data_IF_839169592049
#
_entry.id   IF_839169592049
#
_cell.length_a   1.000
_cell.length_b   1.000
_cell.length_c   1.000
_cell.angle_alpha   90.00
_cell.angle_beta   90.00
_cell.angle_gamma   90.00
#
_symmetry.space_group_name_H-M   'P 1'
#
loop_
_entity.id
_entity.type
_entity.pdbx_description
1 polymer ?
#
# COMPACT_ATOMS: atom_id res chain seq x y z
N UNK A 1 16.13 59.35 43.28
CA UNK A 1 14.73 59.99 42.84
C UNK A 1 13.56 58.81 42.05
N UNK A 2 12.95 58.14 42.86
CA UNK A 2 11.43 58.26 42.87
C UNK A 2 10.14 59.14 42.09
N UNK A 3 8.96 59.07 42.05
CA UNK A 3 8.06 57.93 42.64
C UNK A 3 8.02 57.03 41.10
N UNK A 4 6.99 55.81 41.08
CA UNK A 4 6.38 54.91 42.09
C UNK A 4 4.59 55.13 42.19
N UNK A 5 4.20 53.46 41.48
CA UNK A 5 2.75 53.70 41.59
C UNK A 5 2.64 52.38 40.83
N UNK A 6 1.90 51.39 41.72
CA UNK A 6 0.38 51.45 42.82
C UNK A 6 -0.78 52.65 42.08
N UNK A 7 -2.29 52.19 41.86
CA UNK A 7 -2.59 50.84 41.96
C UNK A 7 -3.34 50.48 41.01
N UNK A 8 -4.67 49.48 40.95
CA UNK A 8 -5.60 48.52 42.04
C UNK A 8 -6.10 47.39 41.93
N UNK A 9 -6.54 46.32 42.44
CA UNK A 9 -8.13 45.84 42.18
C UNK A 9 -9.22 46.54 42.52
N UNK A 10 -10.17 45.44 41.94
CA UNK A 10 -11.41 45.51 42.41
C UNK A 10 -12.31 44.40 41.99
N UNK A 11 -13.16 43.61 42.55
CA UNK A 11 -13.46 41.93 41.90
C UNK A 11 -14.90 42.02 42.22
N UNK A 12 -16.08 41.95 41.62
CA UNK A 12 -17.30 41.46 41.85
C UNK A 12 -17.90 40.40 41.21
N UNK A 13 -18.40 39.30 41.95
CA UNK A 13 -19.41 38.57 41.74
C UNK A 13 -20.69 38.92 42.01
N UNK A 14 -21.92 38.46 41.01
CA UNK A 14 -22.94 38.66 41.77
C UNK A 14 -23.91 37.58 41.16
N UNK A 15 -24.97 37.25 41.71
CA UNK A 15 -25.91 35.97 41.16
C UNK A 15 -27.65 36.10 41.53
N UNK A 16 -27.72 36.40 40.35
CA UNK A 16 -29.56 35.82 40.11
C UNK A 16 -30.17 37.52 40.45
N UNK A 17 -31.66 36.83 40.26
CA UNK A 17 -32.54 35.64 39.59
C UNK A 17 -33.89 36.52 39.45
N UNK A 18 -34.51 35.93 38.39
CA UNK A 18 -35.97 35.94 38.37
C UNK A 18 -36.36 34.61 37.57
N UNK A 19 -36.96 34.01 38.03
CA UNK A 19 -38.26 33.10 37.59
C UNK A 19 -39.52 34.30 36.72
N UNK A 20 -39.96 33.51 35.40
CA UNK A 20 -41.02 33.78 35.39
C UNK A 20 -42.36 32.52 34.34
N UNK A 21 -42.87 32.44 35.25
CA UNK A 21 -43.99 31.38 35.42
C UNK A 21 -44.08 30.63 34.52
N UNK A 22 -44.32 29.38 34.32
CA UNK A 22 -45.30 28.30 33.65
C UNK A 22 -46.66 28.92 34.04
N UNK A 23 -47.34 29.44 33.03
CA UNK A 23 -49.21 29.74 33.42
C UNK A 23 -49.88 28.46 32.12
N UNK A 24 -50.79 27.30 32.50
CA UNK A 24 -51.61 26.45 31.38
C UNK A 24 -52.20 26.68 31.49
N UNK A 25 -53.35 26.50 29.83
CA UNK A 25 -54.26 26.06 29.38
C UNK A 25 -54.50 25.50 28.30
N UNK A 26 -55.16 24.11 28.57
CA UNK A 26 -56.12 23.52 27.68
C UNK A 26 -55.48 23.65 26.15
N UNK A 27 -55.11 22.40 25.61
CA UNK A 27 -55.04 21.92 24.72
C UNK A 27 -55.91 21.91 23.37
N UNK A 28 -55.25 21.58 22.29
CA UNK A 28 -55.91 20.94 20.91
C UNK A 28 -55.14 19.93 19.99
N UNK A 29 -55.77 18.85 19.76
CA UNK A 29 -55.27 17.65 19.14
C UNK A 29 -54.46 17.85 17.82
N UNK A 30 -53.39 18.37 18.03
CA UNK A 30 -52.58 18.13 16.37
C UNK A 30 -51.92 17.00 16.19
N UNK A 31 -52.13 15.88 15.11
CA UNK A 31 -51.47 14.93 15.14
C UNK A 31 -50.19 15.33 13.81
N UNK A 32 -49.45 15.45 14.90
CA UNK A 32 -47.64 15.74 13.75
C UNK A 32 -47.45 14.57 13.39
N UNK A 33 -47.25 14.31 12.46
CA UNK A 33 -46.60 13.29 11.90
C UNK A 33 -45.16 13.32 12.52
N UNK A 34 -44.43 12.74 13.42
CA UNK A 34 -43.00 12.86 13.80
C UNK A 34 -42.37 12.59 12.53
N UNK A 35 -41.57 13.10 11.67
CA UNK A 35 -40.39 12.97 10.96
C UNK A 35 -39.47 12.69 11.86
N UNK A 36 -39.05 11.77 12.76
CA UNK A 36 -38.11 11.42 13.34
C UNK A 36 -36.51 11.98 12.93
N UNK A 37 -36.02 13.00 12.98
CA UNK A 37 -34.67 13.61 12.59
C UNK A 37 -33.88 13.39 13.65
N UNK A 38 -33.71 11.36 13.38
CA UNK A 38 -32.86 10.65 13.74
C UNK A 38 -31.25 11.59 13.88
N UNK A 39 -30.61 11.78 14.95
CA UNK A 39 -28.97 12.54 14.95
C UNK A 39 -28.68 11.08 14.41
N UNK A 40 -27.38 12.20 13.55
CA UNK A 40 -26.88 11.12 12.60
C UNK A 40 -25.56 10.33 13.45
N UNK A 41 -25.95 9.01 14.05
CA UNK A 41 -25.82 8.06 14.71
C UNK A 41 -24.96 6.44 14.00
N UNK A 42 -24.92 6.83 12.50
CA UNK A 42 -24.37 5.44 11.72
C UNK A 42 -22.82 5.83 11.37
N UNK A 43 -22.28 4.06 12.51
CA UNK A 43 -21.25 3.71 11.51
C UNK A 43 -19.75 3.28 12.47
N UNK A 44 -19.78 4.66 13.38
CA UNK A 44 -18.37 4.31 14.23
C UNK A 44 -18.31 3.30 15.35
N UNK A 45 -18.79 2.18 15.10
CA UNK A 45 -18.79 0.61 15.64
C UNK A 45 -17.45 -0.33 14.81
N UNK A 46 -17.25 0.06 13.66
CA UNK A 46 -15.92 -1.05 13.26
C UNK A 46 -14.68 -1.01 13.43
N UNK A 47 -14.11 -0.35 14.43
CA UNK A 47 -12.81 0.27 14.95
C UNK A 47 -12.44 0.01 16.10
N UNK A 48 -13.27 -0.89 16.96
CA UNK A 48 -13.13 -0.69 18.19
C UNK A 48 -12.34 -2.01 18.93
N UNK A 49 -11.81 -2.55 17.86
CA UNK A 49 -11.18 -4.55 18.15
C UNK A 49 -9.91 -3.95 18.23
N UNK A 50 -9.57 -3.96 19.78
CA UNK A 50 -8.23 -4.04 20.28
C UNK A 50 -6.43 -4.48 19.76
N UNK A 51 -5.89 -3.11 19.56
CA UNK A 51 -4.27 -3.72 19.05
C UNK A 51 -4.52 -5.29 19.58
N UNK A 52 -4.54 -5.73 20.61
CA UNK A 52 -4.38 -7.16 20.71
C UNK A 52 -5.41 -8.15 20.20
N UNK A 53 -6.20 -7.84 20.30
CA UNK A 53 -7.64 -8.69 19.58
C UNK A 53 -7.01 -8.97 18.18
N UNK A 54 -6.87 -7.67 17.42
CA UNK A 54 -6.50 -7.37 15.84
C UNK A 54 -4.84 -8.25 15.95
N UNK A 55 -4.34 -8.15 17.07
CA UNK A 55 -2.71 -9.28 16.69
C UNK A 55 -3.04 -10.88 16.71
N UNK A 56 -3.91 -11.14 17.71
CA UNK A 56 -4.61 -12.97 18.07
C UNK A 56 -5.00 -12.89 16.85
N UNK A 57 -5.81 -12.58 15.97
CA UNK A 57 -6.70 -12.87 14.95
C UNK A 57 -5.75 -12.85 13.71
N UNK A 58 -4.64 -12.09 13.82
CA UNK A 58 -3.45 -12.24 12.72
C UNK A 58 -2.88 -13.39 13.22
N UNK A 59 -2.36 -13.69 14.59
CA UNK A 59 -1.89 -15.06 14.35
C UNK A 59 -2.47 -15.93 13.96
N UNK A 60 -3.77 -16.40 14.03
CA UNK A 60 -4.53 -17.32 13.61
C UNK A 60 -4.69 -17.21 12.18
N UNK A 61 -4.63 -16.09 11.67
CA UNK A 61 -4.47 -16.02 10.05
C UNK A 61 -3.12 -16.33 9.79
N UNK A 62 -2.22 -16.24 10.44
CA UNK A 62 -0.95 -16.71 10.10
C UNK A 62 -0.51 -18.13 10.02
N UNK A 63 -1.03 -18.59 11.25
CA UNK A 63 -1.14 -20.30 11.09
C UNK A 63 -1.44 -20.75 10.16
N UNK A 64 -3.07 -20.65 10.15
CA UNK A 64 -4.28 -21.35 9.00
C UNK A 64 -3.22 -21.03 7.66
N UNK A 65 -1.98 -20.09 7.37
CA UNK A 65 -1.62 -19.36 6.12
C UNK A 65 -0.37 -19.99 5.51
N UNK A 66 0.11 -21.49 7.12
CA UNK A 66 1.29 -22.20 7.02
C UNK A 66 2.57 -21.10 7.79
N UNK A 67 2.21 -20.33 8.41
CA UNK A 67 2.74 -19.56 9.25
C UNK A 67 3.90 -18.45 8.62
N UNK A 68 5.33 -18.46 9.55
CA UNK A 68 6.15 -17.20 8.64
C UNK A 68 6.96 -17.81 7.65
N UNK A 69 7.31 -16.95 6.75
CA UNK A 69 7.93 -17.61 5.35
C UNK A 69 9.22 -17.04 5.51
N UNK A 70 10.33 -17.53 6.68
CA UNK A 70 11.26 -17.65 6.85
C UNK A 70 12.30 -18.07 5.76
N UNK A 71 11.96 -18.88 5.35
CA UNK A 71 12.68 -19.29 4.17
C UNK A 71 12.89 -18.01 2.80
N UNK A 72 11.93 -18.03 2.35
CA UNK A 72 12.16 -17.00 1.30
C UNK A 72 12.10 -15.40 1.67
N UNK A 73 12.05 -15.21 2.69
CA UNK A 73 11.87 -13.71 3.53
C UNK A 73 13.02 -13.34 4.58
N UNK A 74 13.42 -14.81 5.14
CA UNK A 74 13.82 -14.48 6.32
C UNK A 74 13.02 -14.20 7.24
N UNK A 75 13.72 -14.08 8.46
CA UNK A 75 12.69 -13.74 9.99
C UNK A 75 12.08 -12.32 10.14
N UNK A 76 13.16 -11.52 9.80
CA UNK A 76 12.31 -9.83 9.81
C UNK A 76 12.10 -9.49 8.30
N UNK A 77 11.89 -10.13 7.01
CA UNK A 77 11.91 -9.87 5.92
C UNK A 77 13.02 -9.53 5.11
N UNK A 78 14.44 -9.70 5.67
CA UNK A 78 14.93 -9.32 5.65
C UNK A 78 16.11 -9.50 4.13
N UNK A 79 15.40 -10.62 3.18
CA UNK A 79 16.00 -11.32 2.41
C UNK A 79 14.59 -10.54 0.91
N UNK A 80 13.62 -9.27 1.33
CA UNK A 80 12.54 -8.99 0.61
C UNK A 80 12.96 -7.67 0.12
N UNK A 81 13.06 -6.98 -1.26
CA UNK A 81 13.22 -5.90 -1.82
C UNK A 81 13.44 -4.61 -1.21
N UNK A 82 11.79 -4.94 -0.43
CA UNK A 82 11.53 -3.43 0.74
C UNK A 82 11.10 -4.10 1.98
N UNK A 83 11.63 -4.23 3.25
CA UNK A 83 11.70 -5.56 4.11
C UNK A 83 10.53 -4.37 5.62
N UNK A 84 10.20 -2.88 5.18
CA UNK A 84 8.67 -2.56 5.91
C UNK A 84 8.01 -2.93 4.81
N UNK A 85 7.20 -4.00 4.72
CA UNK A 85 5.77 -4.09 3.88
C UNK A 85 4.59 -4.82 4.78
N UNK A 86 3.34 -5.41 4.04
CA UNK A 86 2.14 -5.76 4.54
C UNK A 86 2.25 -7.02 5.35
N UNK A 87 3.47 -7.98 5.00
CA UNK A 87 4.05 -9.32 6.03
C UNK A 87 4.85 -8.59 6.66
N UNK A 88 5.70 -7.58 6.80
CA UNK A 88 6.49 -7.08 7.88
C UNK A 88 5.48 -6.57 8.96
N UNK A 89 4.75 -5.76 9.03
CA UNK A 89 4.06 -5.42 9.82
C UNK A 89 2.50 -6.16 10.06
N UNK A 90 2.27 -6.68 9.53
CA UNK A 90 0.90 -7.81 9.97
C UNK A 90 1.42 -9.06 9.36
N UNK A 91 2.23 -9.56 9.14
CA UNK A 91 2.43 -11.06 9.09
C UNK A 91 1.27 -11.81 7.46
N UNK A 92 0.65 -10.72 7.37
CA UNK A 92 -0.59 -11.55 6.36
C UNK A 92 0.90 -11.41 5.11
N UNK A 93 0.19 -12.69 3.86
CA UNK A 93 0.31 -12.48 2.31
C UNK A 93 -0.90 -12.53 1.72
N UNK A 94 -1.37 -11.26 1.41
CA UNK A 94 -2.75 -11.02 0.70
C UNK A 94 -2.34 -11.51 -0.96
N UNK A 95 -2.94 -12.73 -1.48
CA UNK A 95 -2.82 -12.80 -2.94
C UNK A 95 -3.41 -11.77 -4.00
N UNK A 96 -2.84 -11.76 -4.94
CA UNK A 96 -3.56 -10.61 -5.90
C UNK A 96 -5.41 -10.73 -6.28
N UNK A 97 -5.46 -12.05 -5.27
CA UNK A 97 -7.25 -12.50 -6.04
C UNK A 97 -7.65 -11.70 -4.70
N UNK A 98 -7.21 -11.40 -3.91
CA UNK A 98 -7.73 -11.01 -2.24
C UNK A 98 -7.19 -9.54 -2.50
N UNK A 99 -6.31 -8.64 -2.93
CA UNK A 99 -6.59 -7.91 -3.11
C UNK A 99 -7.39 -6.92 -3.96
N UNK A 100 -7.91 -7.73 -5.16
CA UNK A 100 -9.11 -7.06 -6.09
C UNK A 100 -10.10 -7.22 -5.26
N UNK A 101 -10.39 -8.20 -4.69
CA UNK A 101 -11.75 -8.49 -4.12
C UNK A 101 -11.97 -8.23 -3.00
N UNK A 102 -11.29 -7.83 -1.85
CA UNK A 102 -10.98 -7.57 -0.14
C UNK A 102 -10.47 -6.29 0.14
N UNK A 103 -9.21 -5.84 -0.52
CA UNK A 103 -8.66 -4.19 -0.37
C UNK A 103 -9.27 -3.32 -1.00
N UNK A 104 -10.35 -3.26 -0.34
CA UNK A 104 -11.08 -1.89 -0.80
C UNK A 104 -10.41 -0.82 0.50
N UNK A 105 -9.68 -0.89 0.55
CA UNK A 105 -8.77 0.26 1.45
C UNK A 105 -9.29 1.39 1.12
N UNK A 106 -9.58 2.50 2.08
CA UNK A 106 -9.78 3.91 1.87
C UNK A 106 -7.91 4.34 1.37
N UNK A 107 -8.66 5.00 0.06
CA UNK A 107 -6.97 5.69 -0.86
C UNK A 107 -6.34 6.67 0.51
N UNK A 108 -5.38 7.08 0.56
CA UNK A 108 -4.92 7.35 1.36
C UNK A 108 -4.56 9.07 0.81
N UNK A 109 -4.74 9.95 1.21
CA UNK A 109 -4.46 11.75 0.79
C UNK A 109 -3.01 11.57 -0.04
N UNK A 110 -2.78 11.92 -1.02
CA UNK A 110 -1.56 12.60 -1.74
C UNK A 110 -1.89 13.51 -2.51
N UNK A 111 -1.17 14.25 -2.52
CA UNK A 111 -1.40 15.87 -3.20
C UNK A 111 -1.12 15.59 -4.62
N UNK A 112 -2.01 16.26 -5.75
CA UNK A 112 -2.04 15.98 -6.76
C UNK A 112 -0.25 16.05 -7.89
N UNK A 113 0.41 17.43 -6.72
CA UNK A 113 1.57 17.60 -7.41
C UNK A 113 2.69 16.16 -6.91
N UNK A 114 2.35 15.97 -5.95
CA UNK A 114 3.18 14.62 -5.28
C UNK A 114 3.73 13.44 -6.09
N UNK A 115 1.48 13.13 -6.23
CA UNK A 115 1.48 12.26 -7.42
C UNK A 115 2.07 12.09 -8.57
N UNK A 116 2.10 13.76 -9.54
CA UNK A 116 2.93 13.85 -10.71
C UNK A 116 3.66 13.91 -10.46
N UNK A 117 4.52 14.09 -9.35
CA UNK A 117 5.92 14.27 -9.53
C UNK A 117 6.80 12.68 -9.42
N UNK A 118 5.97 11.88 -8.54
CA UNK A 118 6.25 10.41 -8.70
C UNK A 118 6.31 9.78 -9.97
N UNK A 119 5.14 10.09 -10.86
CA UNK A 119 4.81 9.80 -11.87
C UNK A 119 5.63 10.31 -12.83
N UNK A 120 5.74 11.21 -12.91
CA UNK A 120 6.58 11.73 -14.00
C UNK A 120 7.84 11.34 -14.18
N UNK A 121 8.57 10.87 -12.63
CA UNK A 121 10.18 10.48 -12.81
C UNK A 121 10.01 8.93 -12.48
N UNK A 122 9.33 7.81 -12.47
CA UNK A 122 8.92 6.61 -12.34
C UNK A 122 8.50 5.83 -13.68
N UNK A 123 7.22 6.69 -14.34
CA UNK A 123 6.07 6.12 -14.77
C UNK A 123 6.91 5.94 -16.45
N UNK A 124 7.57 5.74 -17.12
CA UNK A 124 8.38 5.34 -18.19
C UNK A 124 8.88 4.38 -18.05
N UNK A 125 9.45 4.12 -16.81
CA UNK A 125 10.27 2.78 -16.59
C UNK A 125 9.70 2.06 -15.79
N UNK A 126 8.32 2.38 -15.49
CA UNK A 126 7.53 1.53 -14.83
C UNK A 126 6.62 1.36 -16.60
N UNK A 127 6.24 1.55 -17.40
CA UNK A 127 5.46 1.23 -18.76
C UNK A 127 6.94 -0.01 -19.48
N UNK A 128 8.38 0.55 -19.74
CA UNK A 128 8.74 0.24 -20.11
C UNK A 128 9.03 -1.44 -19.31
N UNK A 129 9.23 -1.28 -17.78
CA UNK A 129 9.41 -2.72 -17.38
C UNK A 129 8.00 -3.86 -16.90
N UNK A 130 7.25 -3.13 -17.32
CA UNK A 130 5.57 -4.02 -17.59
C UNK A 130 5.41 -4.62 -18.82
N UNK A 131 6.19 -4.01 -20.17
CA UNK A 131 6.18 -4.48 -21.32
C UNK A 131 7.37 -5.80 -21.55
N UNK A 132 8.57 -5.58 -20.45
CA UNK A 132 9.56 -6.29 -20.64
C UNK A 132 8.88 -7.43 -19.89
N UNK A 133 8.66 -7.77 -18.83
CA UNK A 133 7.95 -8.60 -18.33
C UNK A 133 7.16 -9.43 -18.97
N UNK A 134 5.75 -8.29 -19.55
CA UNK A 134 5.39 -9.35 -20.62
C UNK A 134 6.30 -10.29 -21.80
N UNK A 135 7.37 -9.48 -22.18
CA UNK A 135 7.35 -10.25 -23.29
C UNK A 135 8.98 -11.29 -22.72
N UNK A 136 9.30 -11.18 -21.46
CA UNK A 136 9.77 -12.08 -20.76
C UNK A 136 9.54 -13.98 -20.83
N UNK A 137 8.23 -13.77 -21.29
CA UNK A 137 7.21 -15.01 -21.54
C UNK A 137 7.64 -15.73 -22.75
N UNK A 138 8.18 -15.07 -23.63
CA UNK A 138 8.36 -15.36 -24.80
C UNK A 138 9.68 -16.64 -24.77
N UNK A 139 11.02 -16.18 -23.90
CA UNK A 139 11.80 -16.65 -23.92
C UNK A 139 11.64 -18.02 -22.98
N UNK A 140 10.62 -17.47 -22.22
CA UNK A 140 10.36 -18.70 -21.28
C UNK A 140 9.99 -20.14 -22.59
N UNK A 141 9.43 -19.53 -23.09
CA UNK A 141 8.50 -19.97 -24.38
C UNK A 141 9.42 -21.04 -25.18
N UNK A 142 10.23 -20.35 -25.45
CA UNK A 142 11.68 -20.69 -26.28
C UNK A 142 12.64 -21.42 -25.83
N UNK A 143 12.41 -21.65 -24.33
CA UNK A 143 13.56 -21.94 -24.05
C UNK A 143 14.92 -21.35 -23.84
N UNK A 144 14.89 -20.09 -24.22
CA UNK A 144 15.66 -18.76 -24.24
C UNK A 144 16.38 -18.85 -22.64
N UNK A 145 16.87 -19.54 -21.78
CA UNK A 145 17.75 -18.90 -20.73
C UNK A 145 18.60 -18.40 -20.50
N UNK A 146 19.49 -18.21 -21.38
CA UNK A 146 20.25 -17.21 -21.64
C UNK A 146 19.52 -15.83 -21.86
N UNK A 147 18.73 -15.35 -22.39
CA UNK A 147 17.81 -14.65 -22.67
C UNK A 147 16.75 -14.00 -21.22
N UNK A 148 16.41 -14.70 -20.77
CA UNK A 148 15.73 -14.99 -19.69
C UNK A 148 17.26 -14.35 -18.16
N UNK A 149 18.29 -14.99 -18.00
CA UNK A 149 18.93 -14.82 -17.49
C UNK A 149 19.46 -13.39 -17.47
N UNK A 150 19.84 -13.11 -18.52
CA UNK A 150 20.22 -11.33 -19.24
C UNK A 150 19.04 -10.69 -18.78
N UNK A 151 17.52 -11.07 -18.81
CA UNK A 151 16.77 -10.06 -18.39
C UNK A 151 16.24 -9.84 -16.64
N UNK A 152 16.86 -10.84 -16.21
CA UNK A 152 16.65 -11.53 -15.01
C UNK A 152 18.01 -10.66 -14.04
N UNK A 153 19.04 -10.39 -14.51
CA UNK A 153 20.46 -10.07 -13.76
C UNK A 153 20.00 -9.12 -12.98
N UNK A 154 20.35 -9.56 -11.52
CA UNK A 154 20.35 -9.16 -10.02
C UNK A 154 21.43 -7.59 -9.93
N UNK A 155 22.46 -7.90 -10.67
CA UNK A 155 23.42 -6.95 -10.77
C UNK A 155 24.38 -6.91 -9.21
N UNK A 156 25.63 -6.89 -9.29
CA UNK A 156 26.17 -6.72 -8.21
C UNK A 156 27.61 -5.67 -7.60
N UNK A 157 28.00 -5.71 -6.98
CA UNK A 157 28.96 -4.97 -6.19
C UNK A 157 30.10 -5.66 -5.93
N UNK A 158 30.75 -6.33 -7.29
CA UNK A 158 31.77 -6.83 -7.58
C UNK A 158 31.44 -8.26 -8.33
N UNK A 159 30.75 -8.72 -8.86
CA UNK A 159 31.59 -9.36 -10.14
C UNK A 159 30.77 -8.83 -11.32
N UNK A 160 31.78 -9.19 -12.27
CA UNK A 160 32.82 -8.67 -12.99
C UNK A 160 34.20 -8.22 -12.36
N UNK A 161 35.51 -7.92 -13.15
CA UNK A 161 36.44 -7.92 -12.66
C UNK A 161 36.35 -6.82 -11.23
N UNK A 162 37.13 -6.46 -9.89
CA UNK A 162 36.92 -5.23 -8.96
C UNK A 162 36.40 -3.64 -9.62
N UNK A 163 36.72 -3.50 -10.75
CA UNK A 163 37.10 -2.29 -11.55
C UNK A 163 35.73 -2.04 -12.47
N UNK A 164 35.02 -2.57 -12.31
CA UNK A 164 33.68 -2.57 -13.10
C UNK A 164 32.06 -3.71 -12.62
N UNK A 165 31.57 -2.77 -11.55
CA UNK A 165 30.37 -3.53 -11.33
C UNK A 165 29.18 -3.66 -12.46
N UNK A 166 28.45 -4.97 -12.14
CA UNK A 166 27.41 -5.20 -13.81
C UNK A 166 26.11 -4.66 -12.76
N UNK A 167 25.55 -3.75 -13.62
CA UNK A 167 24.00 -3.14 -13.44
C UNK A 167 23.24 -4.08 -12.98
N UNK A 168 22.03 -3.82 -11.90
CA UNK A 168 20.76 -4.53 -12.39
C UNK A 168 20.26 -4.44 -13.72
N UNK A 169 19.97 -5.19 -13.90
CA UNK A 169 18.52 -5.60 -15.30
C UNK A 169 17.51 -4.70 -15.40
N UNK A 170 16.92 -3.84 -16.06
CA UNK A 170 15.85 -3.37 -16.33
C UNK A 170 14.80 -3.70 -15.54
N UNK A 171 14.18 -5.02 -15.70
CA UNK A 171 13.11 -5.92 -15.03
C UNK A 171 13.77 -5.44 -13.17
N UNK A 172 14.98 -5.63 -13.07
CA UNK A 172 14.51 -6.03 -11.12
C UNK A 172 15.80 -4.58 -11.03
N UNK A 173 15.95 -3.66 -12.06
CA UNK A 173 15.62 -1.70 -12.09
C UNK A 173 14.31 -1.75 -11.67
N UNK A 174 13.55 -1.60 -12.34
CA UNK A 174 11.74 -1.54 -12.60
C UNK A 174 11.27 -2.00 -10.66
N UNK A 175 11.40 -3.21 -10.59
CA UNK A 175 10.58 -3.47 -8.95
C UNK A 175 10.79 -2.56 -7.59
N UNK A 176 12.31 -2.00 -7.84
CA UNK A 176 12.56 -0.58 -7.50
C UNK A 176 11.52 0.38 -7.69
N UNK A 177 11.38 0.90 -9.17
CA UNK A 177 10.20 1.96 -9.62
C UNK A 177 9.25 1.39 -9.10
N UNK A 178 8.63 0.23 -9.07
CA UNK A 178 6.92 0.22 -8.53
C UNK A 178 6.90 0.62 -6.99
N UNK A 179 8.01 0.65 -6.15
CA UNK A 179 7.71 1.00 -4.40
C UNK A 179 8.24 2.23 -4.23
N UNK A 180 9.20 2.77 -5.94
CA UNK A 180 9.31 4.36 -5.35
C UNK A 180 7.66 5.05 -5.91
N UNK A 181 7.29 4.87 -6.93
CA UNK A 181 5.99 5.66 -7.48
C UNK A 181 4.96 5.17 -6.05
N UNK A 182 5.19 3.77 -5.23
CA UNK A 182 3.89 3.71 -4.62
C UNK A 182 4.23 5.09 -3.13
N UNK A 183 5.33 4.79 -3.20
CA UNK A 183 5.93 6.12 -1.91
C UNK A 183 5.25 7.86 -2.47
N UNK A 184 5.03 7.69 -3.80
CA UNK A 184 4.47 8.87 -4.11
C UNK A 184 2.59 8.71 -4.24
N UNK A 185 2.51 7.70 -4.45
CA UNK A 185 1.36 7.61 -4.89
C UNK A 185 0.03 7.41 -3.92
N UNK A 186 0.63 6.72 -2.82
CA UNK A 186 -0.33 6.09 -1.65
C UNK A 186 0.63 6.35 -0.41
N UNK A 187 1.54 6.84 -0.35
CA UNK A 187 1.43 7.17 1.46
C UNK A 187 0.90 8.75 1.60
N UNK A 188 0.15 8.70 2.80
CA UNK A 188 0.18 9.82 3.40
C UNK A 188 0.67 11.46 3.35
N UNK A 189 -0.16 12.53 2.64
CA UNK A 189 0.73 13.55 3.88
C UNK A 189 0.53 14.00 5.10
N UNK A 190 -0.87 13.60 5.26
CA UNK A 190 -0.99 13.61 7.43
C UNK A 190 -1.02 12.73 8.43
N UNK A 191 0.04 11.57 7.54
CA UNK A 191 0.24 10.34 8.53
C UNK A 191 1.88 10.33 8.28
N UNK A 192 2.62 10.32 9.36
CA UNK A 192 4.12 10.59 9.07
C UNK A 192 4.50 8.65 8.72
N UNK A 193 3.72 7.93 9.53
CA UNK A 193 3.98 6.31 9.18
C UNK A 193 3.45 5.94 7.63
N UNK A 194 4.30 4.52 7.58
CA UNK A 194 3.86 3.70 5.90
C UNK A 194 2.38 3.50 6.20
N UNK A 195 1.66 3.93 5.31
CA UNK A 195 -0.13 3.51 5.26
C UNK A 195 -0.26 2.35 4.52
N UNK A 196 -1.25 1.67 5.42
CA UNK A 196 -1.50 0.18 4.61
C UNK A 196 -1.25 -0.14 3.13
N UNK A 197 -2.01 0.70 2.55
CA UNK A 197 -2.16 0.48 1.05
C UNK A 197 -0.58 0.81 0.68
N UNK A 198 0.58 1.68 0.86
CA UNK A 198 1.81 1.63 0.69
C UNK A 198 2.70 0.53 1.27
N UNK A 199 1.93 -0.18 2.32
CA UNK A 199 2.78 -1.67 2.33
C UNK A 199 2.37 -3.21 1.94
N UNK A 200 0.55 -2.48 1.37
CA UNK A 200 0.53 -3.73 0.26
C UNK A 200 0.85 -3.60 -0.60
N UNK A 201 1.70 -2.40 -1.46
CA UNK A 201 2.26 -2.25 -2.40
C UNK A 201 3.26 -2.65 -2.33
N UNK A 202 4.46 -2.15 -1.30
CA UNK A 202 5.19 -3.09 -1.12
C UNK A 202 5.53 -4.73 -1.11
N UNK A 203 4.41 -4.78 -0.75
CA UNK A 203 4.07 -6.46 -0.37
C UNK A 203 4.21 -7.12 -2.14
N UNK A 204 3.07 -6.62 -2.75
CA UNK A 204 2.97 -6.85 -3.94
C UNK A 204 4.09 -6.62 -4.83
N UNK A 205 4.99 -5.95 -4.50
CA UNK A 205 6.16 -5.81 -5.81
C UNK A 205 7.27 -6.73 -4.83
N UNK A 206 7.25 -6.94 -3.02
CA UNK A 206 8.34 -8.15 -3.02
C UNK A 206 7.82 -9.46 -3.59
N UNK A 207 6.32 -9.89 -3.84
CA UNK A 207 6.14 -11.14 -3.86
C UNK A 207 6.44 -11.43 -5.79
N UNK A 208 6.37 -10.21 -6.76
CA UNK A 208 6.91 -10.09 -7.74
C UNK A 208 8.38 -10.05 -7.91
N UNK A 209 8.89 -9.20 -6.98
CA UNK A 209 10.59 -9.72 -7.25
C UNK A 209 10.72 -10.90 -6.99
N UNK A 210 10.53 -11.80 -6.06
CA UNK A 210 10.51 -13.21 -5.76
C UNK A 210 10.00 -13.95 -6.83
N UNK A 211 9.14 -13.69 -7.45
CA UNK A 211 8.32 -14.49 -8.54
C UNK A 211 10.15 -14.39 -9.55
N UNK A 212 10.65 -13.29 -10.03
CA UNK A 212 11.50 -13.11 -10.62
C UNK A 212 12.54 -14.31 -10.09
N UNK A 213 13.18 -14.87 -8.55
CA UNK A 213 13.81 -15.29 -8.59
C UNK A 213 13.13 -16.57 -8.50
N UNK A 214 12.36 -17.20 -8.75
CA UNK A 214 11.86 -18.35 -8.86
C UNK A 214 11.60 -18.70 -10.68
N UNK A 215 11.28 -17.41 -11.31
CA UNK A 215 11.90 -17.91 -12.80
C UNK A 215 13.50 -17.72 -12.86
N UNK A 216 14.32 -17.38 -11.97
CA UNK A 216 15.89 -17.71 -12.36
C UNK A 216 16.28 -19.03 -11.93
N UNK A 217 15.67 -19.30 -11.00
CA UNK A 217 15.72 -21.07 -10.05
C UNK A 217 15.44 -21.81 -11.08
N UNK A 218 14.22 -21.73 -11.94
CA UNK A 218 13.18 -22.81 -13.03
C UNK A 218 14.20 -22.68 -14.41
N UNK A 219 15.26 -21.88 -14.44
CA UNK A 219 15.75 -21.52 -15.89
C UNK A 219 17.08 -22.31 -15.49
N UNK A 220 17.74 -22.04 -14.33
CA UNK A 220 19.02 -22.60 -14.40
C UNK A 220 18.78 -24.23 -13.57
N UNK A 221 17.42 -24.71 -13.49
CA UNK A 221 16.94 -26.40 -13.82
C UNK A 221 16.65 -26.84 -15.20
N UNK A 222 16.36 -24.98 -15.95
CA UNK A 222 15.89 -25.90 -17.34
C UNK A 222 14.27 -26.19 -17.06
N UNK A 223 13.68 -26.01 -16.02
CA UNK A 223 12.47 -26.89 -15.79
C UNK A 223 11.18 -25.24 -16.78
N UNK A 224 10.66 -25.75 -17.87
CA UNK A 224 9.88 -24.84 -18.26
C UNK A 224 8.58 -24.63 -17.38
N UNK A 225 7.82 -25.54 -17.22
CA UNK A 225 6.67 -25.68 -16.20
C UNK A 225 6.67 -24.92 -14.93
N UNK A 226 8.01 -24.86 -14.43
CA UNK A 226 7.59 -24.15 -12.91
C UNK A 226 8.53 -22.33 -13.65
N UNK A 227 9.18 -22.05 -14.95
CA UNK A 227 9.38 -21.15 -15.37
C UNK A 227 7.92 -20.07 -15.51
N UNK A 228 7.12 -20.94 -16.01
CA UNK A 228 5.80 -20.61 -16.53
C UNK A 228 4.95 -19.93 -15.20
N UNK A 229 4.88 -21.24 -14.25
CA UNK A 229 4.19 -20.87 -13.08
C UNK A 229 4.64 -19.51 -12.09
N UNK A 230 5.59 -19.83 -12.45
CA UNK A 230 6.38 -18.62 -12.01
C UNK A 230 6.01 -16.58 -12.16
N UNK A 231 6.67 -17.22 -13.74
CA UNK A 231 6.23 -15.88 -14.48
C UNK A 231 4.92 -15.41 -14.24
N UNK A 232 3.40 -16.74 -14.42
CA UNK A 232 2.00 -16.22 -13.93
C UNK A 232 2.34 -15.44 -12.66
N UNK A 233 2.55 -16.38 -11.62
CA UNK A 233 2.25 -15.84 -10.17
C UNK A 233 2.81 -13.95 -10.19
N UNK A 234 4.08 -13.89 -11.18
CA UNK A 234 5.00 -12.89 -10.58
C UNK A 234 3.92 -11.44 -11.81
N UNK A 235 3.24 -12.11 -12.66
CA UNK A 235 2.51 -11.26 -13.80
C UNK A 235 1.40 -10.55 -12.84
N UNK A 236 0.68 -11.44 -12.17
CA UNK A 236 -0.57 -11.61 -11.15
C UNK A 236 -0.48 -10.34 -9.95
N UNK A 237 0.88 -10.45 -9.42
CA UNK A 237 1.39 -9.64 -8.23
C UNK A 237 1.37 -8.35 -8.63
N UNK A 238 2.47 -8.42 -9.61
CA UNK A 238 2.44 -7.05 -11.22
C UNK A 238 0.73 -6.30 -11.58
N UNK A 239 0.12 -7.23 -11.27
CA UNK A 239 -1.47 -6.44 -12.27
C UNK A 239 -2.07 -6.48 -10.73
N UNK A 240 -2.38 -7.12 -9.54
CA UNK A 240 -2.69 -6.11 -8.83
C UNK A 240 -2.13 -4.86 -8.07
N UNK A 241 -0.75 -4.58 -7.96
CA UNK A 241 -0.05 -3.59 -7.46
C UNK A 241 -0.54 -2.53 -8.39
N UNK A 242 -0.45 -2.79 -10.22
CA UNK A 242 -1.24 -2.49 -11.02
C UNK A 242 -2.45 -1.50 -10.50
N UNK A 243 -3.29 -2.39 -10.49
CA UNK A 243 -4.97 -2.31 -9.76
C UNK A 243 -4.43 -1.44 -8.79
N UNK A 244 -4.02 -1.53 -7.99
CA UNK A 244 -4.09 -0.92 -6.60
C UNK A 244 -3.59 0.54 -6.93
N UNK A 245 -2.59 1.15 -7.58
CA UNK A 245 -1.64 2.38 -7.89
C UNK A 245 -2.77 3.06 -9.16
N UNK A 246 -3.80 2.49 -10.00
CA UNK A 246 -3.99 3.34 -10.51
C UNK A 246 -5.32 4.13 -10.55
N UNK A 247 -5.83 3.87 -9.12
CA UNK A 247 -6.66 3.98 -8.16
C UNK A 247 -6.61 5.83 -8.06
N UNK A 248 -5.55 5.87 -7.72
CA UNK A 248 -4.55 7.27 -7.04
C UNK A 248 -4.35 7.65 -8.37
N UNK A 249 -4.13 7.40 -10.01
CA UNK A 249 -3.63 7.78 -10.60
C UNK A 249 -5.04 8.69 -11.71
N UNK A 250 -4.92 9.78 -11.63
CA UNK A 250 -6.23 10.49 -12.16
C UNK A 250 -5.48 11.81 -13.58
N UNK A 251 -6.40 12.46 -14.69
CA UNK A 251 -6.01 12.51 -15.48
C UNK A 251 -5.24 14.03 -15.36
N UNK A 252 -4.94 14.47 -13.94
CA UNK A 252 -4.33 15.43 -13.85
C UNK A 252 -2.66 15.04 -13.19
N UNK A 253 -2.45 13.62 -12.85
CA UNK A 253 -1.15 12.65 -12.82
C UNK A 253 -0.66 12.16 -13.99
N UNK A 254 -1.49 11.77 -14.82
CA UNK A 254 -1.33 10.96 -15.76
C UNK A 254 -1.72 9.84 -16.52
N UNK A 255 -1.62 9.11 -17.43
CA UNK A 255 -2.39 7.99 -17.69
C UNK A 255 -1.94 6.63 -16.97
N UNK A 256 -3.18 5.80 -16.62
CA UNK A 256 -3.12 4.45 -15.94
C UNK A 256 -2.20 3.84 -16.41
N UNK A 257 -1.58 2.67 -15.73
CA UNK A 257 -0.84 1.47 -15.81
C UNK A 257 -1.62 0.78 -16.88
N UNK A 258 -0.76 0.14 -18.14
CA UNK A 258 -1.46 -1.04 -18.83
C UNK A 258 -1.53 -2.58 -17.80
N UNK A 259 -2.13 -3.41 -17.65
CA UNK A 259 -2.06 -4.24 -17.20
C UNK A 259 -1.59 -5.52 -17.87
N UNK A 260 -0.32 -6.59 -17.32
CA UNK A 260 0.07 -7.67 -17.87
C UNK A 260 -1.16 -8.71 -18.72
N UNK A 261 -1.52 -9.02 -20.01
CA UNK A 261 -1.97 -9.72 -20.47
C UNK A 261 -1.73 -11.39 -20.47
N UNK A 262 -2.48 -12.06 -18.80
CA UNK A 262 -2.01 -13.50 -18.91
C UNK A 262 -2.25 -14.28 -20.00
N UNK A 263 -1.92 -15.41 -20.70
CA UNK A 263 -2.39 -15.91 -21.76
C UNK A 263 -1.70 -17.25 -21.60
#
# INVERSE_FOLDING_TARGET
>A
FGPAATASNDMRVSVGPVLRRLDATAGIAAVFVAIATTPFSLGRAAWAETDLERRDALAAQIEKRGGLDTERRGQFNEKALFQEDFYYKYGLRPRPEEVQNKFNAEMPYSPVARRYNGYSKYGSRIRNGITTYASLRKDIDEANWQGVKEALQKGSKGQGDAVKPVPPSELRSFARALGLVSNSLLQSENDSSTTAANLLARHLVNEAYFAMDDIEAAAAASDKAAAVAAWQAGAEYINAFIGLVNRNITPKVGDQFEFIVLG
#
